data_IF_685969005856
#
_entry.id   IF_685969005856
#
_cell.length_a   1.000
_cell.length_b   1.000
_cell.length_c   1.000
_cell.angle_alpha   90.00
_cell.angle_beta   90.00
_cell.angle_gamma   90.00
#
_symmetry.space_group_name_H-M   'P 1'
#
loop_
_entity.id
_entity.type
_entity.pdbx_description
1 polymer ?
#
# COMPACT_ATOMS: atom_id res chain seq x y z
N UNK A 1 -11.49 -7.37 -27.10
CA UNK A 1 -10.54 -7.58 -25.57
C UNK A 1 -9.91 -6.10 -26.00
N UNK A 2 -9.43 -5.87 -24.43
CA UNK A 2 -8.99 -3.98 -24.25
C UNK A 2 -7.55 -4.77 -24.21
N UNK A 3 -6.73 -3.66 -24.94
CA UNK A 3 -4.96 -3.49 -24.64
C UNK A 3 -4.88 -2.80 -23.84
N UNK A 4 -4.30 -3.45 -22.87
CA UNK A 4 -3.63 -2.36 -21.43
C UNK A 4 -2.47 -2.27 -21.21
N UNK A 5 -2.19 -1.16 -21.02
CA UNK A 5 -0.88 -0.63 -20.61
C UNK A 5 -1.05 -0.53 -18.84
N UNK A 6 -0.10 -0.87 -18.34
CA UNK A 6 -0.36 -0.75 -16.46
C UNK A 6 1.08 -0.02 -16.30
N UNK A 7 0.72 0.88 -15.55
CA UNK A 7 2.18 1.89 -14.76
C UNK A 7 1.36 1.80 -13.55
N UNK A 8 2.81 1.94 -12.72
CA UNK A 8 2.61 2.11 -11.05
C UNK A 8 4.23 1.50 -10.77
N UNK A 9 4.26 1.59 -9.63
CA UNK A 9 5.90 0.84 -8.99
C UNK A 9 6.00 -0.08 -8.54
N UNK A 10 6.35 -0.91 -9.78
CA UNK A 10 6.13 -2.42 -10.11
C UNK A 10 7.39 -2.75 -9.86
N UNK A 11 7.95 -3.90 -9.69
CA UNK A 11 8.98 -5.11 -9.71
C UNK A 11 10.25 -4.41 -8.99
N UNK A 12 10.02 -3.40 -7.62
CA UNK A 12 11.50 -2.47 -6.64
C UNK A 12 11.35 -3.64 -5.54
N UNK A 13 10.21 -4.95 -5.13
CA UNK A 13 10.26 -5.96 -4.26
C UNK A 13 10.08 -4.68 -3.18
N UNK A 14 9.08 -3.84 -3.20
CA UNK A 14 7.90 -3.75 -2.01
C UNK A 14 6.71 -4.73 -2.43
N UNK A 15 6.66 -4.95 -0.65
CA UNK A 15 5.63 -6.12 -0.66
C UNK A 15 4.22 -5.42 -1.35
N UNK A 16 4.32 -3.97 -0.95
CA UNK A 16 2.75 -3.22 -0.73
C UNK A 16 2.57 -2.97 -2.44
N UNK A 17 3.27 -2.27 -2.78
CA UNK A 17 3.23 -2.55 -4.82
C UNK A 17 2.94 -3.16 -5.09
N UNK A 18 3.52 -4.92 -4.94
CA UNK A 18 3.33 -5.60 -5.18
C UNK A 18 2.05 -6.14 -4.95
N UNK A 19 1.23 -6.28 -4.00
CA UNK A 19 0.09 -6.41 -3.64
C UNK A 19 -0.76 -5.68 -4.36
N UNK A 20 -0.28 -4.03 -4.28
CA UNK A 20 -1.26 -3.44 -5.43
C UNK A 20 -1.29 -4.00 -6.51
N UNK A 21 -0.34 -4.45 -7.86
CA UNK A 21 -0.04 -5.17 -8.75
C UNK A 21 -1.52 -5.67 -8.61
N UNK A 22 -1.13 -7.04 -8.03
CA UNK A 22 -1.93 -8.29 -7.93
C UNK A 22 -3.44 -8.15 -7.77
N UNK A 23 -3.80 -6.87 -6.84
CA UNK A 23 -5.04 -6.83 -6.79
C UNK A 23 -6.01 -5.61 -7.57
N UNK A 24 -4.77 -5.08 -8.66
CA UNK A 24 -5.54 -4.15 -10.31
C UNK A 24 -5.49 -5.19 -11.17
N UNK A 25 -4.86 -6.22 -10.85
CA UNK A 25 -4.56 -7.34 -11.95
C UNK A 25 -5.57 -8.16 -12.30
N UNK A 26 -6.65 -8.49 -10.85
CA UNK A 26 -7.38 -8.91 -10.95
C UNK A 26 -8.62 -8.33 -11.28
N UNK A 27 -8.39 -6.90 -11.07
CA UNK A 27 -9.87 -6.29 -11.33
C UNK A 27 -9.56 -6.10 -12.85
N UNK A 28 -8.69 -6.15 -13.67
CA UNK A 28 -8.63 -5.92 -14.88
C UNK A 28 -8.94 -7.25 -15.92
N UNK A 29 -8.72 -8.36 -14.78
CA UNK A 29 -8.78 -9.62 -15.77
C UNK A 29 -10.18 -10.01 -15.71
N UNK A 30 -11.44 -9.06 -14.95
CA UNK A 30 -12.87 -9.04 -15.12
C UNK A 30 -13.36 -7.99 -16.81
N UNK A 31 -12.26 -7.60 -17.69
CA UNK A 31 -12.69 -6.96 -18.83
C UNK A 31 -11.62 -7.17 -19.49
N UNK A 32 -10.34 -8.22 -19.54
CA UNK A 32 -9.56 -8.51 -20.91
C UNK A 32 -8.67 -9.96 -20.18
N UNK A 33 -8.16 -10.46 -21.00
CA UNK A 33 -6.85 -11.42 -20.44
C UNK A 33 -5.76 -10.99 -20.58
N UNK A 34 -5.19 -11.90 -19.39
CA UNK A 34 -3.42 -11.78 -19.43
C UNK A 34 -2.45 -11.01 -20.26
N UNK A 35 -2.77 -11.78 -21.63
CA UNK A 35 -2.37 -11.82 -22.97
C UNK A 35 -2.68 -10.42 -23.55
N UNK A 36 -3.36 -9.86 -22.85
CA UNK A 36 -3.51 -8.11 -23.61
C UNK A 36 -3.31 -7.06 -22.28
N UNK A 37 -2.71 -7.84 -21.54
CA UNK A 37 -2.14 -6.56 -20.50
C UNK A 37 -0.70 -6.78 -20.39
N UNK A 38 -0.15 -5.21 -20.32
CA UNK A 38 1.36 -5.48 -20.27
C UNK A 38 1.88 -4.34 -19.40
N UNK A 39 2.50 -4.98 -18.49
CA UNK A 39 2.68 -3.91 -17.01
C UNK A 39 4.63 -3.36 -17.29
N UNK A 40 4.50 -2.24 -17.06
CA UNK A 40 5.67 -1.33 -16.74
C UNK A 40 6.01 -1.46 -15.47
N UNK A 41 7.67 -2.52 -15.51
CA UNK A 41 8.39 -2.73 -14.24
C UNK A 41 9.92 -2.64 -14.52
N UNK A 42 10.07 -2.67 -13.10
CA UNK A 42 11.77 -2.12 -12.98
C UNK A 42 12.47 -3.68 -12.93
N UNK A 43 11.73 -4.85 -12.73
CA UNK A 43 12.14 -6.22 -13.15
C UNK A 43 11.41 -6.91 -13.59
N UNK A 44 11.09 -6.93 -15.22
CA UNK A 44 10.40 -7.36 -16.31
C UNK A 44 10.48 -8.93 -15.85
N UNK A 45 11.68 -9.79 -15.87
CA UNK A 45 11.24 -11.35 -16.00
C UNK A 45 10.33 -11.64 -14.54
N UNK A 46 11.02 -11.23 -13.27
CA UNK A 46 10.40 -11.49 -12.39
C UNK A 46 8.99 -11.02 -12.65
N UNK A 47 8.61 -9.96 -12.83
CA UNK A 47 6.92 -9.70 -12.82
C UNK A 47 6.45 -10.24 -13.94
N UNK A 48 6.70 -10.69 -15.15
CA UNK A 48 6.36 -11.71 -16.05
C UNK A 48 6.31 -12.91 -15.39
N UNK A 49 7.14 -13.28 -14.80
CA UNK A 49 7.34 -15.11 -14.28
C UNK A 49 6.16 -14.83 -13.10
N UNK A 50 5.81 -14.16 -12.11
CA UNK A 50 4.94 -14.48 -11.33
C UNK A 50 3.55 -14.05 -11.68
N UNK A 51 3.25 -13.05 -12.56
CA UNK A 51 2.04 -12.81 -13.06
C UNK A 51 1.51 -13.12 -14.01
N UNK A 52 2.25 -13.61 -15.23
CA UNK A 52 1.89 -14.11 -16.18
C UNK A 52 1.54 -13.56 -17.18
N UNK A 53 2.09 -12.18 -17.37
CA UNK A 53 1.69 -10.99 -18.34
C UNK A 53 2.51 -10.61 -18.87
N UNK A 54 2.58 -9.44 -19.91
CA UNK A 54 3.30 -9.36 -20.69
C UNK A 54 4.25 -7.74 -20.12
N UNK A 55 5.69 -7.67 -20.22
CA UNK A 55 5.88 -6.75 -19.44
C UNK A 55 7.23 -6.04 -20.38
N UNK A 56 7.00 -4.78 -19.62
CA UNK A 56 8.01 -3.90 -20.81
C UNK A 56 8.74 -3.01 -19.79
N UNK A 57 10.45 -2.61 -19.77
CA UNK A 57 10.94 -2.40 -19.10
C UNK A 57 10.62 -0.28 -18.78
N UNK A 58 10.33 -0.13 -17.70
CA UNK A 58 9.58 1.13 -16.98
C UNK A 58 10.14 2.72 -17.64
N UNK A 59 11.69 2.20 -18.33
CA UNK A 59 12.83 3.28 -18.66
C UNK A 59 12.73 3.23 -19.90
N UNK A 60 12.20 2.28 -20.75
CA UNK A 60 12.35 1.99 -22.23
C UNK A 60 11.10 2.84 -22.97
N UNK A 61 11.77 4.24 -23.32
CA UNK A 61 10.21 5.06 -23.60
C UNK A 61 9.96 4.53 -24.86
N UNK A 62 10.80 4.16 -25.71
CA UNK A 62 10.99 3.44 -27.82
C UNK A 62 9.65 2.62 -27.24
N UNK A 63 9.81 1.45 -26.13
CA UNK A 63 9.23 0.47 -25.92
C UNK A 63 7.64 0.73 -25.36
N UNK A 64 7.60 1.63 -24.51
CA UNK A 64 6.39 2.34 -23.92
C UNK A 64 5.69 2.88 -25.15
N UNK A 65 6.55 3.95 -25.64
CA UNK A 65 5.32 4.89 -27.34
C UNK A 65 5.10 3.28 -27.93
N UNK A 66 5.86 2.53 -28.26
CA UNK A 66 4.88 0.99 -29.40
C UNK A 66 4.09 0.64 -28.99
N UNK A 67 3.94 0.72 -27.62
CA UNK A 67 2.89 -0.44 -26.82
C UNK A 67 1.74 0.16 -27.10
N UNK A 68 2.02 1.95 -26.56
CA UNK A 68 1.06 2.99 -26.49
C UNK A 68 0.07 2.54 -27.99
N UNK A 69 0.74 2.96 -28.73
CA UNK A 69 0.31 2.83 -30.28
C UNK A 69 -1.12 1.72 -30.37
N UNK A 70 -0.54 0.49 -29.51
CA UNK A 70 -1.38 -0.66 -29.42
C UNK A 70 -2.64 -0.83 -28.92
N UNK A 71 -2.08 0.06 -27.54
CA UNK A 71 -3.01 -0.28 -26.28
C UNK A 71 -4.58 0.60 -26.37
N UNK A 72 -5.74 0.14 -25.95
CA UNK A 72 -7.00 1.14 -25.54
C UNK A 72 -6.89 1.93 -24.41
N UNK A 73 -5.86 1.41 -23.34
CA UNK A 73 -5.82 2.31 -21.92
C UNK A 73 -4.72 2.03 -21.75
N UNK A 74 -4.53 3.56 -20.97
CA UNK A 74 -3.10 4.02 -19.90
C UNK A 74 -3.76 3.47 -18.45
N UNK A 75 -3.49 2.34 -17.77
CA UNK A 75 -4.15 2.55 -16.30
C UNK A 75 -2.99 3.05 -15.09
N UNK A 76 -3.19 3.73 -14.68
CA UNK A 76 -2.24 3.39 -13.23
C UNK A 76 -3.06 2.65 -12.01
N UNK A 77 -2.69 2.05 -11.43
CA UNK A 77 -2.62 1.02 -10.61
C UNK A 77 -2.52 1.24 -9.37
N UNK A 78 -2.87 2.04 -8.59
CA UNK A 78 -2.60 2.23 -6.88
C UNK A 78 -1.18 3.11 -6.62
N UNK A 79 -0.91 2.95 -5.20
CA UNK A 79 0.14 3.43 -4.77
C UNK A 79 0.01 5.47 -4.76
N UNK A 80 1.56 5.96 -4.18
CA UNK A 80 1.62 7.32 -3.79
C UNK A 80 2.44 7.62 -5.52
N UNK A 81 1.93 7.64 -6.53
CA UNK A 81 2.93 8.01 -7.69
C UNK A 81 3.09 8.91 -7.62
N UNK A 82 2.33 10.49 -7.01
CA UNK A 82 2.46 11.48 -7.79
C UNK A 82 2.64 12.47 -6.03
N UNK A 83 3.80 12.36 -6.24
CA UNK A 83 4.35 13.18 -4.68
C UNK A 83 5.96 13.52 -5.45
N UNK A 84 6.35 14.91 -4.59
CA UNK A 84 7.82 15.11 -4.70
C UNK A 84 8.66 15.20 -3.83
N UNK A 85 8.10 14.84 -2.58
CA UNK A 85 9.17 14.34 -1.16
C UNK A 85 10.24 13.77 -1.16
N UNK A 86 10.21 12.40 -2.06
CA UNK A 86 10.85 11.18 -1.98
C UNK A 86 11.44 11.43 -3.46
N UNK A 87 11.33 12.14 -4.46
CA UNK A 87 11.84 11.80 -5.63
C UNK A 87 11.47 12.94 -6.66
N UNK A 88 11.64 14.17 -6.67
CA UNK A 88 11.33 15.20 -7.80
C UNK A 88 10.80 14.88 -9.41
N UNK A 89 11.70 13.52 -9.56
CA UNK A 89 11.83 13.18 -10.82
C UNK A 89 11.04 12.30 -10.95
N UNK A 90 10.50 11.89 -10.21
CA UNK A 90 9.17 10.85 -10.27
C UNK A 90 8.05 11.27 -10.55
N UNK A 91 7.59 12.48 -9.88
CA UNK A 91 6.10 12.95 -10.52
C UNK A 91 6.18 13.54 -11.99
N UNK A 92 7.42 13.88 -12.22
CA UNK A 92 7.31 14.33 -13.80
C UNK A 92 7.49 12.87 -14.56
N UNK A 93 7.70 11.82 -13.96
CA UNK A 93 8.12 10.44 -14.94
C UNK A 93 6.24 10.34 -15.18
N UNK A 94 5.46 10.31 -14.25
CA UNK A 94 4.15 10.19 -14.49
C UNK A 94 3.19 10.78 -15.10
N UNK A 95 3.54 12.27 -14.73
CA UNK A 95 3.02 13.16 -15.63
C UNK A 95 3.36 13.35 -17.30
N UNK A 96 4.81 12.61 -16.99
CA UNK A 96 4.93 12.34 -19.01
C UNK A 96 4.12 11.05 -19.42
N UNK A 97 3.79 10.02 -18.59
CA UNK A 97 3.40 8.92 -19.54
C UNK A 97 2.06 9.24 -19.61
N UNK A 98 1.02 10.20 -19.01
CA UNK A 98 -0.22 10.62 -18.95
C UNK A 98 -0.50 11.23 -20.59
N UNK A 99 0.35 12.20 -20.18
CA UNK A 99 0.41 13.25 -21.59
C UNK A 99 0.78 12.50 -23.16
N UNK A 100 2.13 11.72 -22.88
CA UNK A 100 1.75 10.90 -23.66
C UNK A 100 0.57 10.01 -24.42
N UNK A 101 0.49 9.42 -23.71
CA UNK A 101 -0.85 8.41 -23.91
C UNK A 101 -2.39 9.41 -24.15
N UNK A 102 -2.18 10.13 -23.41
CA UNK A 102 -3.19 11.51 -23.72
C UNK A 102 -3.07 11.96 -25.47
N UNK A 103 -1.94 11.72 -26.02
CA UNK A 103 -1.24 12.39 -27.50
C UNK A 103 -1.53 11.27 -28.11
N UNK A 104 -1.36 10.32 -28.08
CA UNK A 104 -2.13 9.21 -28.70
C UNK A 104 -3.20 8.64 -28.89
N UNK A 105 -4.34 9.63 -27.75
CA UNK A 105 -5.43 8.89 -28.37
C UNK A 105 -6.22 7.70 -27.18
N UNK A 106 -4.73 7.82 -26.34
CA UNK A 106 -5.84 6.69 -25.37
C UNK A 106 -6.24 6.93 -24.10
N UNK A 107 -7.37 6.26 -23.57
CA UNK A 107 -7.88 6.19 -22.62
C UNK A 107 -7.02 6.19 -21.96
N UNK A 108 -7.15 6.89 -20.52
CA UNK A 108 -6.05 7.32 -19.10
C UNK A 108 -6.80 7.48 -18.07
N UNK A 109 -6.50 6.51 -16.95
CA UNK A 109 -7.37 5.93 -15.90
C UNK A 109 -6.65 5.90 -14.76
N UNK A 110 -6.96 6.70 -14.13
CA UNK A 110 -5.99 6.14 -12.31
C UNK A 110 -6.70 6.01 -10.91
N UNK A 111 -6.07 4.14 -10.73
CA UNK A 111 -6.75 3.53 -10.04
C UNK A 111 -6.48 3.94 -8.56
N UNK A 112 -7.28 4.11 -7.62
CA UNK A 112 -7.53 4.23 -5.95
C UNK A 112 -5.54 4.84 -5.61
N UNK A 113 -5.41 6.22 -6.49
CA UNK A 113 -4.32 6.71 -5.75
C UNK A 113 -4.46 7.37 -4.54
N UNK A 114 -3.42 7.33 -4.30
CA UNK A 114 -3.12 8.04 -2.64
C UNK A 114 -2.02 9.75 -3.54
N UNK A 115 -2.54 10.72 -3.39
CA UNK A 115 -1.74 11.60 -3.61
C UNK A 115 -0.86 12.59 -2.73
N UNK A 116 0.17 13.02 -3.13
CA UNK A 116 1.17 14.43 -2.14
C UNK A 116 1.61 13.55 -1.32
N UNK A 117 2.46 14.23 -0.20
CA UNK A 117 2.24 15.99 -1.23
C UNK A 117 2.97 16.07 -2.01
N UNK A 118 2.63 17.27 -2.51
CA UNK A 118 3.02 17.90 -3.84
C UNK A 118 3.58 19.25 -2.68
N UNK A 119 5.20 19.70 -2.74
CA UNK A 119 5.28 21.23 -2.20
C UNK A 119 5.42 22.34 -2.87
N UNK A 120 6.22 21.86 -4.55
CA UNK A 120 6.38 22.45 -5.44
C UNK A 120 5.33 23.49 -6.22
N UNK A 121 4.83 24.41 -6.03
CA UNK A 121 3.86 25.05 -7.03
C UNK A 121 4.14 25.07 -8.16
N UNK A 122 5.43 24.79 -8.96
CA UNK A 122 4.58 24.13 -10.61
C UNK A 122 4.74 23.29 -10.96
N UNK A 123 5.03 22.11 -9.37
CA UNK A 123 4.43 20.55 -9.76
C UNK A 123 3.13 20.59 -9.49
N UNK A 124 2.54 21.43 -8.90
CA UNK A 124 1.27 21.37 -8.72
C UNK A 124 0.14 22.07 -9.63
N UNK A 125 0.29 22.87 -10.32
CA UNK A 125 0.03 23.27 -11.60
C UNK A 125 0.48 22.51 -12.99
N UNK A 126 1.27 22.15 -12.98
CA UNK A 126 1.41 20.85 -13.39
C UNK A 126 0.82 19.45 -13.56
N UNK A 127 0.62 19.38 -12.55
CA UNK A 127 -0.05 18.08 -12.12
C UNK A 127 -2.05 18.23 -12.60
N UNK A 128 -2.56 19.60 -11.89
CA UNK A 128 -3.64 20.04 -12.30
C UNK A 128 -3.98 20.01 -13.74
N UNK A 129 -3.04 20.90 -14.21
CA UNK A 129 -3.60 20.81 -16.16
C UNK A 129 -3.15 19.30 -16.44
N UNK A 130 -2.41 18.25 -15.91
CA UNK A 130 -2.06 17.09 -16.76
C UNK A 130 -3.34 16.32 -16.03
N UNK A 131 -3.55 16.02 -15.07
CA UNK A 131 -4.65 15.45 -14.83
C UNK A 131 -6.71 15.79 -14.92
N UNK A 132 -6.59 17.14 -15.02
CA UNK A 132 -7.47 17.49 -15.92
C UNK A 132 -8.13 17.21 -17.40
N UNK A 133 -6.91 16.00 -17.97
CA UNK A 133 -7.02 15.14 -19.24
C UNK A 133 -7.13 13.83 -19.25
N UNK A 134 -7.19 13.56 -17.93
CA UNK A 134 -7.59 12.00 -17.51
C UNK A 134 -8.50 12.00 -17.56
N UNK A 135 -9.17 10.80 -18.29
CA UNK A 135 -10.81 10.23 -18.28
C UNK A 135 -11.66 10.07 -17.15
N UNK A 136 -10.68 9.40 -16.16
CA UNK A 136 -10.83 8.84 -14.60
C UNK A 136 -10.18 8.62 -13.62
N UNK A 137 -10.41 9.55 -12.37
CA UNK A 137 -9.71 9.65 -11.45
C UNK A 137 -10.24 9.00 -10.23
N UNK A 138 -9.59 7.55 -9.39
CA UNK A 138 -10.49 7.25 -8.50
C UNK A 138 -8.65 7.51 -7.05
N UNK A 139 -9.36 7.98 -5.72
CA UNK A 139 -8.39 8.07 -4.98
C UNK A 139 -8.23 7.47 -4.19
N UNK A 140 -7.59 6.79 -2.55
CA UNK A 140 -7.87 6.09 -1.98
C UNK A 140 -8.44 6.44 -0.99
N UNK A 141 -8.02 8.21 -0.59
CA UNK A 141 -8.64 8.62 0.75
C UNK A 141 -9.26 9.91 0.10
N UNK A 142 -10.05 10.35 1.14
CA UNK A 142 -10.77 11.89 1.33
C UNK A 142 -9.60 13.18 0.86
N UNK A 143 -8.13 12.95 1.66
CA UNK A 143 -7.20 13.79 1.93
C UNK A 143 -6.47 14.00 0.75
N UNK A 144 -6.43 12.86 -0.32
CA UNK A 144 -6.00 12.93 -1.75
C UNK A 144 -6.82 13.57 -2.58
N UNK A 145 -8.42 12.93 -2.22
CA UNK A 145 -9.63 14.45 -3.60
C UNK A 145 -9.44 16.02 -2.92
N UNK A 146 -9.70 15.92 -1.78
CA UNK A 146 -9.54 17.26 -1.31
C UNK A 146 -8.12 18.14 -1.89
N UNK A 147 -7.29 17.74 -1.46
CA UNK A 147 -6.00 18.56 -2.55
C UNK A 147 -5.82 18.52 -3.45
N UNK A 148 -6.42 17.45 -4.66
CA UNK A 148 -6.63 17.49 -6.15
C UNK A 148 -7.48 18.75 -6.45
N UNK A 149 -8.68 18.46 -5.94
CA UNK A 149 -9.51 19.58 -5.61
C UNK A 149 -8.74 21.10 -5.29
N UNK A 150 -8.14 20.88 -4.54
CA UNK A 150 -7.78 22.20 -3.50
C UNK A 150 -6.56 23.33 -4.85
N UNK A 151 -5.87 22.32 -5.73
CA UNK A 151 -5.04 22.06 -6.62
C UNK A 151 -5.54 22.74 -8.30
N UNK A 152 -6.73 22.57 -8.71
CA UNK A 152 -7.46 23.02 -9.49
C UNK A 152 -8.04 21.86 -10.23
N UNK A 153 -7.86 20.31 -10.06
CA UNK A 153 -8.67 19.21 -10.74
C UNK A 153 -9.95 19.16 -11.01
N UNK A 154 -10.62 18.91 -11.82
CA UNK A 154 -12.27 18.96 -12.19
C UNK A 154 -12.52 18.13 -11.06
N UNK A 155 -13.10 18.66 -10.08
CA UNK A 155 -13.92 17.47 -9.08
C UNK A 155 -15.05 16.50 -10.00
N UNK A 156 -15.69 16.57 -10.78
CA UNK A 156 -16.41 15.36 -11.52
C UNK A 156 -15.57 14.42 -12.19
N UNK A 157 -14.33 14.86 -12.13
CA UNK A 157 -13.38 13.30 -12.68
C UNK A 157 -12.79 12.17 -11.50
N UNK A 158 -13.36 12.86 -10.07
CA UNK A 158 -12.64 12.21 -9.38
C UNK A 158 -13.73 11.76 -8.21
N UNK A 159 -13.10 10.27 -7.81
CA UNK A 159 -14.15 9.55 -7.42
C UNK A 159 -13.52 8.80 -6.22
N UNK A 160 -13.83 8.63 -5.01
CA UNK A 160 -13.09 8.36 -3.84
C UNK A 160 -13.36 6.69 -3.65
N UNK A 161 -12.49 6.31 -3.59
CA UNK A 161 -12.14 5.11 -3.04
C UNK A 161 -11.39 4.05 -2.13
N UNK A 162 -10.92 3.28 -2.25
CA UNK A 162 -9.79 2.51 -1.38
C UNK A 162 -8.56 2.30 -1.92
N UNK A 163 -7.67 1.83 -0.89
CA UNK A 163 -6.50 1.28 -1.78
C UNK A 163 -6.97 0.11 -2.04
N UNK A 164 -6.32 -0.78 -2.92
CA UNK A 164 -7.03 -2.04 -3.79
C UNK A 164 -6.54 -3.16 -2.79
N UNK A 165 -5.46 -3.15 -1.79
CA UNK A 165 -5.00 -3.93 -1.11
C UNK A 165 -6.26 -4.47 -0.11
N UNK A 166 -6.98 -4.10 0.32
CA UNK A 166 -7.73 -3.88 1.49
C UNK A 166 -9.09 -5.38 1.19
N UNK A 167 -8.61 -5.76 -0.33
CA UNK A 167 -9.24 -6.49 -0.87
C UNK A 167 -8.50 -7.73 -1.21
N UNK A 168 -7.52 -8.35 -0.72
CA UNK A 168 -6.70 -8.81 -0.46
C UNK A 168 -7.31 -9.97 0.17
N UNK A 169 -7.41 -11.50 -0.32
CA UNK A 169 -8.06 -12.49 -0.03
C UNK A 169 -9.58 -12.10 0.93
N UNK A 170 -10.12 -11.41 0.31
CA UNK A 170 -11.73 -10.79 0.66
C UNK A 170 -12.40 -12.28 1.01
N UNK A 171 -12.69 -13.02 0.09
CA UNK A 171 -13.73 -14.39 -0.63
C UNK A 171 -13.07 -15.25 1.35
N UNK A 172 -12.43 -15.00 1.96
CA UNK A 172 -11.96 -15.90 2.95
C UNK A 172 -12.76 -15.82 4.13
N UNK A 173 -13.19 -17.02 4.41
CA UNK A 173 -13.75 -16.52 6.29
C UNK A 173 -12.07 -16.61 7.26
N UNK A 174 -12.22 -15.43 7.74
CA UNK A 174 -11.13 -15.49 9.10
C UNK A 174 -11.82 -16.27 9.89
N UNK A 175 -10.97 -17.15 10.27
CA UNK A 175 -11.61 -18.52 11.63
C UNK A 175 -11.25 -17.59 12.90
N UNK A 176 -11.92 -18.29 13.85
CA UNK A 176 -11.94 -17.71 15.04
C UNK A 176 -10.21 -18.48 15.52
N UNK A 177 -9.48 -17.27 15.94
CA UNK A 177 -7.97 -17.78 16.71
C UNK A 177 -8.28 -18.16 18.17
N UNK A 178 -7.67 -19.47 18.21
CA UNK A 178 -7.83 -20.09 19.23
C UNK A 178 -6.07 -20.65 19.82
N UNK A 179 -5.05 -19.45 19.75
CA UNK A 179 -4.28 -19.47 19.89
C UNK A 179 -3.99 -19.37 21.70
N UNK A 180 -3.20 -20.52 22.22
CA UNK A 180 -2.90 -20.28 23.98
C UNK A 180 -1.84 -19.42 24.15
N UNK A 181 -1.40 -18.63 23.39
CA UNK A 181 -0.39 -17.83 23.33
C UNK A 181 -1.03 -16.05 22.53
N UNK A 182 -1.00 -15.53 22.90
CA UNK A 182 -0.70 -14.12 21.93
C UNK A 182 0.59 -13.71 21.28
N UNK A 183 0.12 -13.34 20.25
CA UNK A 183 0.80 -12.92 18.46
C UNK A 183 0.73 -11.26 18.83
N UNK A 184 2.13 -10.96 19.00
CA UNK A 184 1.85 -9.67 18.35
C UNK A 184 3.36 -9.38 16.78
N UNK A 185 2.76 -9.10 15.39
CA UNK A 185 3.41 -8.69 14.19
C UNK A 185 3.99 -7.59 14.44
N UNK A 186 5.41 -7.31 14.08
CA UNK A 186 5.61 -6.07 13.84
C UNK A 186 6.43 -5.76 12.41
N UNK A 187 5.68 -4.75 11.94
CA UNK A 187 6.55 -4.39 10.41
C UNK A 187 6.83 -3.24 10.37
N UNK A 188 8.13 -2.54 10.61
CA UNK A 188 8.99 -1.50 11.05
C UNK A 188 9.62 -0.81 9.83
N UNK A 189 10.26 0.38 9.66
CA UNK A 189 10.92 1.17 9.19
C UNK A 189 11.15 1.91 10.01
N UNK A 190 12.91 2.47 9.33
CA UNK A 190 13.25 3.76 10.03
C UNK A 190 12.98 4.96 9.45
N UNK A 191 12.91 6.23 9.47
CA UNK A 191 12.70 7.05 8.93
C UNK A 191 13.58 8.31 9.13
N UNK A 192 14.18 8.59 8.33
CA UNK A 192 15.34 9.99 8.46
C UNK A 192 16.41 9.40 9.34
N UNK A 193 16.46 10.20 10.40
CA UNK A 193 17.57 9.85 11.30
C UNK A 193 17.73 9.26 12.73
N UNK A 194 15.97 8.66 12.52
CA UNK A 194 15.40 7.96 14.01
C UNK A 194 15.01 6.94 13.88
N UNK A 195 16.72 6.08 14.59
CA UNK A 195 16.03 4.60 14.99
C UNK A 195 14.91 4.47 16.05
N UNK A 196 13.99 3.37 15.82
CA UNK A 196 13.25 3.19 16.81
C UNK A 196 13.65 1.21 17.03
N UNK A 197 14.70 0.83 17.02
CA UNK A 197 15.37 -0.24 17.25
C UNK A 197 15.36 -0.85 18.86
N UNK A 198 16.23 0.49 19.51
CA UNK A 198 16.15 -0.07 21.02
C UNK A 198 14.86 0.18 21.38
N UNK A 199 13.79 1.38 21.14
CA UNK A 199 12.55 1.03 22.01
C UNK A 199 11.41 0.09 21.53
N UNK A 200 11.68 -0.01 20.42
CA UNK A 200 10.81 -1.49 19.75
C UNK A 200 11.87 -2.26 21.11
N UNK A 201 12.65 -3.19 20.75
CA UNK A 201 13.43 -4.00 21.85
C UNK A 201 13.03 -4.06 22.87
N UNK A 202 12.39 -3.03 23.45
CA UNK A 202 12.66 -3.26 24.81
C UNK A 202 10.89 -3.65 24.88
N UNK A 203 10.28 -2.74 24.55
CA UNK A 203 8.49 -3.30 24.10
C UNK A 203 8.50 -4.80 23.92
N UNK A 204 9.35 -5.06 22.75
CA UNK A 204 9.42 -6.63 22.41
C UNK A 204 9.69 -7.39 23.66
N UNK A 205 10.79 -7.34 24.60
CA UNK A 205 10.99 -8.06 25.49
C UNK A 205 10.09 -7.99 26.67
N UNK A 206 9.41 -6.82 27.06
CA UNK A 206 8.67 -6.36 27.94
C UNK A 206 6.72 -7.30 27.58
N UNK A 207 6.58 -7.61 26.16
CA UNK A 207 5.79 -8.52 25.90
C UNK A 207 6.12 -10.11 25.65
N UNK A 208 7.05 -10.57 25.86
CA UNK A 208 8.01 -11.81 25.76
C UNK A 208 8.00 -12.03 27.19
N UNK A 209 8.38 -11.13 28.12
CA UNK A 209 7.96 -11.53 29.87
C UNK A 209 6.81 -11.54 30.30
N UNK A 210 5.87 -11.23 29.34
CA UNK A 210 4.13 -11.43 29.80
C UNK A 210 3.65 -12.89 28.85
N UNK A 211 4.35 -13.46 28.16
CA UNK A 211 4.70 -15.26 27.53
C UNK A 211 3.29 -14.37 26.24
N UNK A 212 3.92 -12.71 26.08
CA UNK A 212 3.24 -12.92 24.49
C UNK A 212 4.31 -13.31 23.42
N UNK A 213 4.11 -13.57 22.46
CA UNK A 213 4.83 -14.11 20.84
C UNK A 213 5.27 -12.91 20.17
N UNK A 214 6.41 -12.29 20.13
CA UNK A 214 6.63 -11.49 18.73
C UNK A 214 7.42 -11.81 17.69
N UNK A 215 6.80 -11.01 16.42
CA UNK A 215 7.12 -11.78 15.17
C UNK A 215 7.49 -10.73 14.48
N UNK A 216 8.43 -10.61 13.74
CA UNK A 216 9.10 -9.32 12.94
C UNK A 216 9.29 -9.67 11.44
N UNK A 217 8.86 -8.50 10.55
CA UNK A 217 8.44 -9.04 8.98
C UNK A 217 8.61 -8.33 8.17
N UNK A 218 9.41 -7.88 7.22
CA UNK A 218 10.09 -7.22 5.97
C UNK A 218 8.63 -6.75 5.00
N UNK A 219 8.66 -5.64 5.38
CA UNK A 219 7.64 -5.08 3.75
C UNK A 219 8.38 -4.26 2.72
N UNK A 220 9.49 -3.98 2.78
CA UNK A 220 10.30 -3.49 2.21
C UNK A 220 12.15 -3.83 2.36
N UNK A 221 11.87 -5.33 1.73
CA UNK A 221 13.11 -6.11 2.39
C UNK A 221 14.53 -4.96 2.41
N UNK A 222 15.10 -4.98 1.53
CA UNK A 222 16.01 -3.91 0.90
C UNK A 222 16.18 -2.98 2.25
N UNK A 223 15.14 -2.73 2.50
CA UNK A 223 15.82 -1.25 3.51
C UNK A 223 14.84 -1.76 4.71
N UNK A 224 14.22 -2.50 4.86
CA UNK A 224 13.92 -3.21 6.53
C UNK A 224 14.99 -4.60 6.99
N UNK A 225 15.20 -4.85 6.37
CA UNK A 225 16.05 -5.47 7.06
C UNK A 225 16.99 -5.16 8.02
N UNK A 226 17.42 -4.48 7.73
CA UNK A 226 18.88 -3.36 8.90
C UNK A 226 17.78 -3.31 9.79
N UNK A 227 17.51 -2.76 10.48
CA UNK A 227 16.17 -2.59 11.29
C UNK A 227 16.37 -4.04 12.11
N UNK A 228 15.22 -5.08 11.22
CA UNK A 228 15.04 -5.99 11.78
C UNK A 228 16.17 -6.98 12.66
N UNK A 229 17.06 -7.18 11.71
CA UNK A 229 18.57 -7.41 12.27
C UNK A 229 19.02 -6.70 13.70
N UNK A 230 18.98 -5.55 13.83
CA UNK A 230 19.39 -4.44 14.90
C UNK A 230 18.78 -4.76 15.95
N UNK A 231 17.05 -5.19 15.73
CA UNK A 231 16.27 -5.42 17.03
C UNK A 231 16.60 -7.21 16.92
N UNK A 232 17.04 -8.01 16.67
CA UNK A 232 17.39 -8.84 16.46
C UNK A 232 18.67 -9.14 17.73
N UNK A 233 19.49 -8.42 17.37
CA UNK A 233 20.76 -8.37 18.09
C UNK A 233 20.78 -8.00 19.58
N UNK A 234 19.12 -7.43 19.66
CA UNK A 234 19.22 -6.86 21.08
C UNK A 234 18.14 -7.56 21.82
N UNK A 235 17.05 -8.99 21.51
CA UNK A 235 16.25 -9.42 22.39
C UNK A 235 16.41 -11.08 21.89
N UNK A 236 17.59 -11.17 20.65
CA UNK A 236 17.67 -12.77 20.65
C UNK A 236 16.71 -13.22 20.62
N UNK A 237 16.66 -14.89 20.89
CA UNK A 237 15.66 -16.11 20.72
C UNK A 237 14.31 -15.65 20.89
N UNK A 238 13.95 -14.26 21.91
CA UNK A 238 12.69 -14.29 22.39
C UNK A 238 12.01 -13.47 21.38
N UNK A 239 12.46 -13.43 20.10
CA UNK A 239 11.36 -13.26 18.88
C UNK A 239 11.88 -14.12 17.66
N UNK A 240 10.72 -14.09 17.01
CA UNK A 240 10.28 -14.95 15.53
C UNK A 240 11.10 -13.91 14.87
N UNK A 241 12.30 -13.77 13.58
CA UNK A 241 12.27 -12.71 12.55
C UNK A 241 12.08 -13.44 11.27
N UNK A 242 11.67 -12.80 10.49
CA UNK A 242 11.64 -13.32 8.95
C UNK A 242 12.84 -12.74 8.41
N UNK A 243 13.61 -12.98 7.92
CA UNK A 243 15.10 -12.37 6.90
C UNK A 243 15.00 -12.88 5.35
N UNK A 244 13.74 -13.30 5.65
CA UNK A 244 13.78 -13.53 3.87
C UNK A 244 13.36 -12.29 3.38
N UNK A 245 12.83 -12.50 1.93
CA UNK A 245 11.87 -11.50 0.88
C UNK A 245 10.82 -12.62 1.30
N UNK A 246 9.72 -11.92 1.58
CA UNK A 246 7.74 -12.59 1.64
C UNK A 246 7.75 -11.94 0.57
N UNK A 247 6.23 -12.72 0.11
CA UNK A 247 5.56 -12.88 -1.13
C UNK A 247 4.51 -12.68 -0.61
N UNK A 248 3.50 -11.91 -1.06
CA UNK A 248 1.76 -11.37 -0.85
C UNK A 248 1.33 -11.98 0.46
N UNK A 249 1.23 -13.21 -0.33
CA UNK A 249 0.43 -14.11 0.22
C UNK A 249 1.03 -14.89 1.77
N UNK A 250 2.60 -15.09 1.90
CA UNK A 250 3.29 -15.16 3.07
C UNK A 250 2.86 -14.77 4.12
N UNK A 251 3.23 -12.98 3.64
CA UNK A 251 2.80 -11.97 4.11
C UNK A 251 1.37 -11.73 4.86
N UNK A 252 0.22 -12.35 4.03
CA UNK A 252 -0.61 -12.25 4.52
C UNK A 252 -1.55 -13.46 5.46
N UNK A 253 -0.55 -14.60 5.06
CA UNK A 253 -0.63 -15.88 6.03
C UNK A 253 -0.25 -15.68 7.31
N UNK A 254 1.18 -15.16 7.65
CA UNK A 254 1.89 -14.62 8.82
C UNK A 254 0.68 -13.48 9.65
N UNK A 255 0.23 -12.46 8.80
CA UNK A 255 -0.59 -11.39 9.96
C UNK A 255 -1.72 -12.02 9.98
N UNK A 256 -2.40 -12.57 9.14
CA UNK A 256 -3.63 -13.48 9.11
C UNK A 256 -3.53 -14.40 10.83
N UNK A 257 -2.45 -14.62 11.18
CA UNK A 257 -2.28 -15.45 12.01
C UNK A 257 -2.25 -14.94 13.27
N UNK A 258 -1.76 -13.46 13.55
CA UNK A 258 -1.59 -12.49 14.48
C UNK A 258 -2.84 -12.28 15.12
N UNK A 259 -2.65 -11.86 16.48
CA UNK A 259 -3.85 -11.13 17.43
C UNK A 259 -3.31 -9.74 17.18
N UNK A 260 -2.42 -9.06 17.17
CA UNK A 260 -2.39 -7.78 16.99
C UNK A 260 -1.33 -7.58 15.81
N UNK A 261 -1.36 -6.52 14.79
CA UNK A 261 -0.08 -5.62 14.49
C UNK A 261 0.43 -4.83 14.71
N UNK A 262 1.85 -4.48 14.79
CA UNK A 262 2.58 -2.83 15.12
C UNK A 262 2.88 -2.54 13.82
N UNK A 263 2.50 -1.50 13.40
CA UNK A 263 2.82 -1.11 12.06
C UNK A 263 3.38 -0.05 11.82
N UNK A 264 4.71 0.69 11.16
CA UNK A 264 5.06 1.84 10.46
C UNK A 264 4.82 1.83 9.52
N UNK A 265 4.77 0.62 8.50
CA UNK A 265 4.70 0.66 6.93
C UNK A 265 2.89 0.57 6.50
N UNK A 266 2.65 1.48 5.67
CA UNK A 266 0.98 1.53 5.66
C UNK A 266 0.79 0.15 4.83
N UNK A 267 1.14 -0.10 4.44
CA UNK A 267 0.91 -1.33 3.54
C UNK A 267 0.59 -2.73 4.65
N UNK A 268 1.67 -2.64 5.84
CA UNK A 268 1.45 -3.59 6.62
C UNK A 268 0.00 -3.82 7.76
N UNK A 269 -0.36 -2.12 7.63
CA UNK A 269 -1.71 -2.16 8.56
C UNK A 269 -2.83 -2.36 7.59
N UNK A 270 -2.32 -1.96 5.88
CA UNK A 270 -3.71 -2.77 5.36
C UNK A 270 -3.67 -4.41 5.19
N UNK A 271 -3.07 -4.86 5.12
CA UNK A 271 -2.53 -6.46 4.84
C UNK A 271 -3.28 -6.69 6.72
N UNK A 272 -3.02 -6.06 7.80
CA UNK A 272 -3.94 -6.62 8.98
C UNK A 272 -5.19 -6.41 8.61
N UNK A 273 -5.63 -4.78 8.29
CA UNK A 273 -6.72 -4.81 7.91
C UNK A 273 -7.68 -5.35 7.35
N UNK A 274 -7.26 -5.94 6.31
CA UNK A 274 -7.76 -6.77 5.03
C UNK A 274 -7.91 -8.52 5.76
N UNK A 275 -6.93 -8.44 6.80
CA UNK A 275 -6.94 -9.71 7.85
C UNK A 275 -8.20 -9.93 8.98
N UNK A 276 -8.72 -8.62 8.65
CA UNK A 276 -9.94 -8.49 10.39
C UNK A 276 -8.27 -8.81 11.74
N UNK A 277 -7.30 -8.49 11.17
CA UNK A 277 -6.43 -7.82 12.73
C UNK A 277 -6.46 -6.59 13.40
N UNK A 278 -6.59 -6.33 14.34
CA UNK A 278 -6.47 -5.12 15.32
C UNK A 278 -5.14 -4.28 14.88
N UNK A 279 -4.67 -3.48 14.54
CA UNK A 279 -3.27 -2.78 14.75
C UNK A 279 -3.24 -2.00 15.55
N UNK A 280 -1.81 -1.15 15.87
CA UNK A 280 -1.16 -0.40 16.31
C UNK A 280 -0.53 0.53 15.41
N UNK A 281 -0.79 1.73 14.89
CA UNK A 281 -0.46 2.45 14.13
C UNK A 281 0.55 3.32 14.62
N UNK A 282 2.05 3.41 13.79
CA UNK A 282 3.52 4.66 14.26
C UNK A 282 3.42 5.33 12.98
N UNK A 283 2.99 6.28 12.91
CA UNK A 283 3.35 7.05 11.37
C UNK A 283 4.32 7.52 11.53
N UNK A 284 5.09 7.52 10.46
CA UNK A 284 6.07 8.45 9.16
C UNK A 284 5.75 9.49 8.31
N UNK A 285 4.22 9.46 7.70
CA UNK A 285 3.78 10.26 6.90
C UNK A 285 2.53 10.34 6.81
N UNK A 286 2.02 11.18 6.17
CA UNK A 286 0.16 11.21 5.98
C UNK A 286 -0.56 10.51 5.74
N UNK A 287 0.27 9.46 4.55
CA UNK A 287 -0.53 8.30 4.14
C UNK A 287 -1.34 7.51 5.21
N UNK A 288 -0.58 7.15 6.32
CA UNK A 288 -0.73 6.75 7.38
C UNK A 288 -1.70 6.80 8.17
N UNK A 289 -1.55 8.24 8.25
CA UNK A 289 -2.50 9.35 9.10
C UNK A 289 -4.15 8.94 8.44
N UNK A 290 -4.04 9.17 7.02
CA UNK A 290 -5.28 9.39 6.18
C UNK A 290 -5.88 7.53 5.83
N UNK A 291 -4.48 6.37 6.36
CA UNK A 291 -5.40 5.46 6.23
C UNK A 291 -5.92 4.83 7.84
N UNK A 292 -5.51 5.28 8.75
CA UNK A 292 -5.75 5.25 9.98
C UNK A 292 -7.14 5.66 10.82
N UNK A 293 -7.17 6.68 9.96
CA UNK A 293 -8.40 8.12 10.60
C UNK A 293 -9.69 7.15 8.92
N UNK A 294 -9.21 6.73 8.08
CA UNK A 294 -10.28 5.98 7.28
C UNK A 294 -10.80 4.63 7.69
N UNK A 295 -10.74 3.81 8.57
CA UNK A 295 -10.96 3.31 9.87
C UNK A 295 -11.19 3.45 10.99
N UNK A 296 -11.68 4.71 10.98
CA UNK A 296 -11.88 5.52 12.09
C UNK A 296 -10.93 3.93 13.58
N UNK A 297 -9.53 4.51 13.32
CA UNK A 297 -8.57 4.70 14.38
C UNK A 297 -7.51 5.45 14.68
N UNK A 298 -6.71 5.86 15.40
CA UNK A 298 -5.74 6.71 15.73
C UNK A 298 -4.10 5.89 15.33
N UNK A 299 -3.60 6.81 15.55
CA UNK A 299 -1.86 6.72 15.58
C UNK A 299 -1.67 6.79 17.22
N UNK A 300 -0.71 6.02 17.77
CA UNK A 300 -0.38 6.04 18.90
C UNK A 300 0.89 7.01 19.05
N UNK A 301 1.55 7.27 17.96
CA UNK A 301 2.43 8.13 17.98
C UNK A 301 3.67 8.53 16.67
N UNK A 302 4.37 9.29 16.34
CA UNK A 302 5.06 9.44 14.89
C UNK A 302 6.76 8.69 15.66
N UNK A 303 7.47 8.19 14.39
CA UNK A 303 8.51 8.11 14.54
C UNK A 303 9.49 8.77 15.90
N UNK A 304 9.50 9.84 15.10
CA UNK A 304 10.12 10.89 15.90
C UNK A 304 10.31 10.68 17.77
N UNK A 305 8.94 10.67 18.00
CA UNK A 305 8.38 10.95 19.40
C UNK A 305 7.96 9.59 19.72
N UNK A 306 8.02 8.40 19.63
CA UNK A 306 7.80 7.33 19.60
C UNK A 306 7.84 7.04 21.26
N UNK A 307 7.07 7.19 22.34
CA UNK A 307 7.71 6.56 23.58
C UNK A 307 7.22 4.86 23.75
N UNK A 308 8.11 4.12 24.13
CA UNK A 308 8.15 2.66 24.20
C UNK A 308 7.11 2.25 25.83
N UNK A 309 6.58 3.02 26.62
CA UNK A 309 5.73 2.69 27.80
C UNK A 309 4.12 3.15 27.23
N UNK A 310 4.02 3.89 26.39
CA UNK A 310 2.67 4.39 26.05
C UNK A 310 2.68 3.84 24.70
N UNK A 311 3.63 3.43 23.90
CA UNK A 311 3.11 1.75 22.95
C UNK A 311 3.09 0.44 23.87
N UNK A 312 3.95 -0.18 24.66
CA UNK A 312 3.49 -1.43 25.69
C UNK A 312 2.23 -1.15 26.09
N UNK A 313 1.52 -0.18 26.49
CA UNK A 313 0.18 0.02 27.47
C UNK A 313 -0.72 0.48 26.54
N UNK A 314 -1.05 0.67 25.27
CA UNK A 314 -1.90 0.65 23.54
C UNK A 314 -1.74 -1.24 22.84
N UNK A 315 -0.45 -1.66 23.13
CA UNK A 315 -0.63 -3.06 22.54
C UNK A 315 -1.34 -3.86 23.38
N UNK A 316 -1.29 -3.56 25.03
CA UNK A 316 -1.81 -5.28 25.91
C UNK A 316 -3.37 -4.23 25.52
N UNK A 317 -3.91 -2.96 25.95
CA UNK A 317 -5.13 -2.55 26.23
C UNK A 317 -5.69 -3.00 24.74
N UNK A 318 -5.05 -3.32 23.61
CA UNK A 318 -5.69 -3.54 21.85
C UNK A 318 -5.88 -5.41 22.44
N UNK A 319 -4.90 -6.07 22.83
CA UNK A 319 -5.04 -7.46 23.21
C UNK A 319 -6.19 -8.22 24.03
N UNK A 320 -6.13 -7.40 25.42
CA UNK A 320 -7.33 -7.08 25.93
C UNK A 320 -8.43 -7.49 25.32
N UNK A 321 -8.82 -6.27 24.88
CA UNK A 321 -10.29 -5.91 23.65
C UNK A 321 -10.47 -6.43 22.55
N UNK A 322 -9.25 -7.25 21.92
CA UNK A 322 -9.40 -8.12 20.57
C UNK A 322 -10.64 -8.24 20.04
N UNK A 323 -11.25 -8.50 20.33
CA UNK A 323 -12.52 -9.01 19.71
C UNK A 323 -13.55 -7.53 19.28
N UNK A 324 -13.56 -7.12 20.22
CA UNK A 324 -13.88 -5.69 19.76
C UNK A 324 -13.43 -4.64 19.18
N UNK A 325 -12.38 -4.55 19.10
CA UNK A 325 -11.51 -4.03 18.37
C UNK A 325 -11.27 -5.04 16.48
N UNK A 326 -11.61 -6.26 16.43
CA UNK A 326 -11.47 -7.03 15.60
C UNK A 326 -13.01 -6.31 14.65
N UNK A 327 -14.02 -6.34 15.42
CA UNK A 327 -15.41 -6.32 15.50
C UNK A 327 -15.76 -4.95 14.35
N UNK A 328 -14.95 -4.02 15.28
CA UNK A 328 -14.57 -2.59 14.53
C UNK A 328 -14.24 -2.38 13.84
N UNK A 329 -12.95 -2.62 13.74
CA UNK A 329 -12.24 -2.91 12.15
C UNK A 329 -13.06 -3.27 11.05
N UNK A 330 -13.10 -5.13 11.38
CA UNK A 330 -14.16 -5.57 10.35
C UNK A 330 -15.45 -4.44 9.37
N UNK A 331 -15.84 -4.03 10.65
CA UNK A 331 -17.08 -2.90 10.14
C UNK A 331 -16.70 -2.16 9.03
N UNK A 332 -15.47 -1.25 9.53
CA UNK A 332 -15.01 -0.29 9.06
C UNK A 332 -14.50 -0.37 7.32
N UNK A 333 -13.70 -1.61 7.19
CA UNK A 333 -13.20 -2.37 6.20
C UNK A 333 -14.32 -3.07 5.00
N UNK A 334 -15.41 -3.35 5.62
CA UNK A 334 -16.50 -3.50 4.66
C UNK A 334 -16.75 -2.33 4.12
N UNK A 335 -16.92 -1.14 4.61
CA UNK A 335 -17.41 0.19 3.38
C UNK A 335 -16.27 0.42 2.76
N UNK A 336 -15.24 0.32 3.03
CA UNK A 336 -13.43 0.63 2.37
C UNK A 336 -13.73 -0.57 0.77
N UNK A 337 -14.30 -1.52 1.29
CA UNK A 337 -14.27 -2.63 0.31
C UNK A 337 -15.87 -2.30 -0.59
N UNK A 338 -16.80 -1.42 -0.37
CA UNK A 338 -17.31 -1.08 -0.88
C UNK A 338 -17.27 -0.04 -1.72
N UNK A 339 -16.65 1.18 -1.48
CA UNK A 339 -15.98 2.19 -2.25
C UNK A 339 -15.04 1.54 -3.68
N UNK A 340 -14.29 0.57 -3.21
CA UNK A 340 -13.55 -0.23 -4.45
C UNK A 340 -14.10 -0.40 -5.59
N UNK A 341 -16.08 -0.74 -5.35
CA UNK A 341 -16.68 -1.19 -6.37
C UNK A 341 -16.55 -0.19 -7.57
N UNK A 342 -16.64 1.20 -7.46
CA UNK A 342 -16.01 2.10 -8.29
C UNK A 342 -15.40 1.83 -9.40
N UNK A 343 -13.87 1.55 -8.63
CA UNK A 343 -12.97 0.52 -10.22
C UNK A 343 -13.57 -0.16 -11.34
N UNK A 344 -14.36 -1.19 -10.57
CA UNK A 344 -14.65 -1.81 -11.55
C UNK A 344 -15.94 -0.90 -12.32
N UNK A 345 -16.83 -0.18 -11.73
CA UNK A 345 -17.49 0.36 -12.80
C UNK A 345 -16.75 1.01 -14.16
N UNK A 346 -16.02 1.84 -13.42
CA UNK A 346 -14.76 2.81 -14.45
C UNK A 346 -13.70 2.05 -15.74
N UNK A 347 -13.33 0.43 -15.18
CA UNK A 347 -12.88 0.02 -15.62
C UNK A 347 -13.71 -0.53 -16.97
N UNK A 348 -14.96 -0.92 -17.00
CA UNK A 348 -15.73 -1.30 -17.59
C UNK A 348 -16.36 -0.15 -18.75
N UNK A 349 -16.06 1.40 -18.72
CA UNK A 349 -15.66 2.18 -19.70
C UNK A 349 -14.35 2.05 -20.62
N UNK A 350 -13.55 1.18 -20.55
CA UNK A 350 -12.94 1.13 -21.49
C UNK A 350 -12.97 0.44 -22.66
#
# INVERSE_FOLDING_TARGET
MKNILLAGYYGFGNLGDEAILEMVLKQLLQITDRNNITVLSGNKNETSEKYKVNTIDRYNVLSIIKKLIGSDALVFGGGSLLQDVTSKRSIYYYLFLIRLAHLMGNKVIMLSQGIGPILNERSKKITAKTLNKVDYITVRDRQSKEFLESIGVDEKKLYLSADPVINLRAEENVAPRNNEKKKVCFSLRNWKKSSISGKISNVAKKLADNNIECYFIPFYYNEDLELITEVEKNIGDNAVFYKERLSTNEAYDIIKNMNLLVGVRLHSLIFAAAADVPFVAISYDHKVDHFVESVNMNVVSSVENLDEQILYEEIIKKLENEDSERQKLSKDVKKLRETIKINYKILREI
#
